data_IF_573989327100
#
_entry.id   IF_573989327100
#
_cell.length_a   1.000
_cell.length_b   1.000
_cell.length_c   1.000
_cell.angle_alpha   90.00
_cell.angle_beta   90.00
_cell.angle_gamma   90.00
#
_symmetry.space_group_name_H-M   'P 1'
#
loop_
_entity.id
_entity.type
_entity.pdbx_description
1 polymer ?
#
# COMPACT_ATOMS: atom_id res chain seq x y z
N UNK A 1 20.95 1.78 -3.61
CA UNK A 1 21.07 0.99 -2.49
C UNK A 1 20.05 1.57 -1.49
N UNK A 2 20.52 2.99 -1.57
CA UNK A 2 19.52 3.64 -0.15
C UNK A 2 18.19 2.87 0.01
N UNK A 3 17.09 2.64 -0.69
CA UNK A 3 16.19 2.14 -1.00
C UNK A 3 15.92 0.73 -0.34
N UNK A 4 16.76 -0.06 -0.64
CA UNK A 4 16.56 -1.55 -0.20
C UNK A 4 17.04 -1.33 1.21
N UNK A 5 17.89 -0.42 1.59
CA UNK A 5 18.42 -0.65 2.99
C UNK A 5 17.05 0.24 3.98
N UNK A 6 16.13 1.19 3.59
CA UNK A 6 15.22 1.60 3.96
C UNK A 6 14.26 0.19 4.49
N UNK A 7 13.99 0.02 3.08
CA UNK A 7 13.03 -1.39 3.44
C UNK A 7 13.06 -2.68 4.58
N UNK A 8 14.77 -2.73 4.62
CA UNK A 8 14.80 -3.56 5.26
C UNK A 8 14.90 -3.43 6.76
N UNK A 9 15.54 -2.01 6.94
CA UNK A 9 15.28 -1.14 8.18
C UNK A 9 13.77 -1.37 8.77
N UNK A 10 12.90 -1.00 8.20
CA UNK A 10 11.39 -1.08 8.05
C UNK A 10 11.10 -2.63 8.52
N UNK A 11 11.31 -3.37 7.97
CA UNK A 11 11.15 -4.44 8.21
C UNK A 11 11.71 -5.21 9.59
N UNK A 12 12.91 -5.26 9.68
CA UNK A 12 13.51 -5.87 10.89
C UNK A 12 12.77 -5.26 12.03
N UNK A 13 12.57 -3.83 12.40
CA UNK A 13 11.74 -3.40 13.45
C UNK A 13 9.91 -3.53 13.77
N UNK A 14 9.71 -3.93 12.32
CA UNK A 14 8.22 -4.58 12.27
C UNK A 14 8.01 -5.95 13.00
N UNK A 15 8.98 -6.49 12.77
CA UNK A 15 9.74 -8.28 13.58
C UNK A 15 9.68 -7.86 14.81
N UNK A 16 10.65 -6.88 15.37
CA UNK A 16 10.97 -6.69 16.33
C UNK A 16 10.54 -6.43 17.32
N UNK A 17 8.71 -5.87 17.15
CA UNK A 17 8.01 -5.15 18.21
C UNK A 17 7.92 -3.96 18.53
N UNK A 18 8.75 -2.98 17.96
CA UNK A 18 8.72 -1.81 18.56
C UNK A 18 8.61 -0.35 17.03
N UNK A 19 7.42 -0.53 16.78
CA UNK A 19 7.49 0.07 15.33
C UNK A 19 6.67 1.57 16.09
N UNK A 20 6.56 2.13 17.44
CA UNK A 20 6.03 3.46 17.48
C UNK A 20 7.43 4.20 17.66
N UNK A 21 8.62 3.86 17.82
CA UNK A 21 9.75 5.11 18.31
C UNK A 21 10.49 5.18 16.57
N UNK A 22 10.21 3.98 15.64
CA UNK A 22 10.78 4.03 14.68
C UNK A 22 10.15 5.71 13.35
N UNK A 23 8.98 5.64 14.06
CA UNK A 23 8.04 6.71 12.93
C UNK A 23 8.75 7.84 12.34
N UNK A 24 9.54 8.86 13.43
CA UNK A 24 9.81 9.59 13.83
C UNK A 24 11.25 9.79 12.50
N UNK A 25 11.92 8.77 12.93
CA UNK A 25 13.17 8.36 12.61
C UNK A 25 12.62 8.09 10.49
N UNK A 26 11.93 7.66 10.42
CA UNK A 26 11.08 7.84 9.14
C UNK A 26 10.68 8.41 8.45
N UNK A 27 9.78 9.27 9.28
CA UNK A 27 9.71 11.13 9.08
C UNK A 27 11.01 12.38 8.16
N UNK A 28 11.93 11.69 8.98
CA UNK A 28 13.23 12.30 9.12
C UNK A 28 13.74 12.13 7.72
N UNK A 29 13.93 10.75 7.77
CA UNK A 29 14.94 10.23 6.31
C UNK A 29 13.84 10.66 5.29
N UNK A 30 12.36 10.62 5.37
CA UNK A 30 11.76 10.92 4.01
C UNK A 30 12.14 12.74 3.63
N UNK A 31 11.99 13.35 4.88
CA UNK A 31 11.82 14.93 4.36
C UNK A 31 13.50 15.09 3.77
N UNK A 32 14.93 14.30 4.49
CA UNK A 32 16.15 13.93 3.75
C UNK A 32 15.83 13.71 2.50
N UNK A 33 15.51 12.57 1.99
CA UNK A 33 15.29 12.47 0.88
C UNK A 33 14.52 13.09 0.05
N UNK A 34 13.58 13.95 0.25
CA UNK A 34 12.68 14.97 -0.52
C UNK A 34 14.11 16.38 -0.77
N UNK A 35 14.44 16.69 0.12
CA UNK A 35 15.98 17.45 -0.23
C UNK A 35 16.35 16.91 -0.82
N UNK A 36 17.36 15.56 -1.07
CA UNK A 36 18.30 15.29 -2.06
C UNK A 36 17.29 15.05 -3.26
N UNK A 37 16.14 14.90 -3.48
CA UNK A 37 15.44 14.19 -4.78
C UNK A 37 15.60 12.62 -4.67
N UNK A 38 16.27 12.11 -3.87
CA UNK A 38 15.86 10.34 -4.07
C UNK A 38 14.74 10.22 -4.23
N UNK A 39 14.25 10.31 -5.71
CA UNK A 39 13.21 9.31 -5.76
C UNK A 39 12.67 7.97 -5.54
N UNK A 40 13.69 7.01 -5.98
CA UNK A 40 13.26 5.79 -5.52
C UNK A 40 13.43 5.19 -3.85
N UNK A 41 14.10 6.14 -2.94
CA UNK A 41 14.03 6.42 -1.14
C UNK A 41 12.68 6.86 -0.77
N UNK A 42 12.49 8.17 -1.56
CA UNK A 42 10.84 8.43 -1.36
C UNK A 42 10.19 7.74 -1.33
N UNK A 43 10.07 7.32 -2.43
CA UNK A 43 8.81 5.73 -2.63
C UNK A 43 8.52 4.61 -1.67
N UNK A 44 9.84 3.88 -1.64
CA UNK A 44 9.97 3.32 -0.40
C UNK A 44 9.56 3.82 1.31
N UNK A 45 10.24 4.85 1.31
CA UNK A 45 9.84 5.47 3.02
C UNK A 45 8.25 5.89 2.79
N UNK A 46 7.79 6.35 1.98
CA UNK A 46 6.74 6.79 1.75
C UNK A 46 5.38 5.44 1.69
N UNK A 47 5.32 3.96 1.22
CA UNK A 47 5.34 2.89 1.50
C UNK A 47 5.01 2.41 3.12
N UNK A 48 6.65 2.92 3.63
CA UNK A 48 6.66 1.95 4.75
C UNK A 48 6.00 2.53 5.49
N UNK A 49 6.10 4.12 5.53
CA UNK A 49 5.47 5.15 6.46
C UNK A 49 3.75 4.83 6.43
N UNK A 50 3.18 4.81 5.54
CA UNK A 50 1.68 4.19 5.49
C UNK A 50 1.85 2.49 5.77
N UNK A 51 2.53 1.91 5.88
CA UNK A 51 2.17 0.46 6.45
C UNK A 51 2.11 1.06 7.58
N UNK A 52 3.13 1.82 8.59
CA UNK A 52 3.17 1.59 9.63
C UNK A 52 1.51 2.47 10.37
N UNK A 53 1.27 3.66 10.19
CA UNK A 53 0.00 4.17 9.77
C UNK A 53 -1.03 3.26 9.84
N UNK A 54 -0.87 2.27 9.33
CA UNK A 54 -2.30 1.25 9.17
C UNK A 54 -2.23 0.12 10.05
N UNK A 55 -0.77 -0.34 10.45
CA UNK A 55 -0.66 -1.41 11.62
C UNK A 55 -1.16 -0.82 12.89
N UNK A 56 -0.88 0.50 13.02
CA UNK A 56 -1.72 1.33 14.53
C UNK A 56 -2.83 1.71 14.21
N UNK A 57 -3.88 1.30 13.03
CA UNK A 57 -5.25 1.82 12.96
C UNK A 57 -5.11 3.73 12.38
N UNK A 58 -3.86 3.96 12.46
CA UNK A 58 -4.21 5.66 12.65
C UNK A 58 -4.53 6.08 10.88
N UNK A 59 -5.74 5.97 10.38
CA UNK A 59 -6.41 6.18 9.15
C UNK A 59 -5.99 7.79 9.41
N UNK A 60 -6.50 8.54 10.16
CA UNK A 60 -6.58 10.18 9.50
C UNK A 60 -4.83 10.53 9.37
N UNK A 61 -4.03 10.14 9.81
CA UNK A 61 -2.72 10.44 10.13
C UNK A 61 -2.52 9.67 8.46
N UNK A 62 -2.88 8.72 8.23
CA UNK A 62 -2.17 8.19 6.76
C UNK A 62 -3.12 9.03 5.57
N UNK A 63 -3.55 9.43 5.31
CA UNK A 63 -4.44 10.44 4.71
C UNK A 63 -4.04 11.58 4.72
N UNK A 64 -3.72 12.32 5.77
CA UNK A 64 -3.16 13.42 6.23
C UNK A 64 -1.50 13.18 5.51
N UNK A 65 -0.86 12.59 5.75
CA UNK A 65 0.44 12.61 4.56
C UNK A 65 -0.03 11.73 3.59
N UNK A 66 -0.94 11.64 2.73
CA UNK A 66 -1.13 11.22 1.56
C UNK A 66 -1.35 12.06 0.51
N UNK A 67 -1.98 12.93 1.12
CA UNK A 67 -2.12 14.45 0.49
C UNK A 67 -1.11 15.32 0.68
N UNK A 68 -0.37 14.76 1.37
CA UNK A 68 0.75 15.83 1.49
C UNK A 68 2.11 15.54 0.77
N UNK A 69 2.22 14.21 0.13
CA UNK A 69 3.26 13.17 -0.36
C UNK A 69 3.02 13.50 -1.74
N UNK A 70 4.15 13.69 -2.62
CA UNK A 70 4.24 13.71 -3.61
C UNK A 70 3.60 12.05 -4.28
N UNK A 71 2.92 11.76 -5.42
CA UNK A 71 2.89 10.55 -6.08
C UNK A 71 3.74 10.45 -7.09
N UNK A 72 4.68 9.14 -6.66
CA UNK A 72 5.91 9.20 -7.50
C UNK A 72 5.19 7.46 -8.22
N UNK A 73 5.68 7.75 -9.42
CA UNK A 73 5.24 6.54 -10.26
C UNK A 73 5.87 5.64 -11.32
N UNK A 74 7.31 6.04 -10.75
CA UNK A 74 8.67 5.59 -11.76
C UNK A 74 8.71 4.14 -11.47
N UNK A 75 8.72 3.31 -10.40
CA UNK A 75 8.87 2.22 -10.12
C UNK A 75 7.02 1.68 -9.74
N UNK A 76 6.66 0.62 -11.01
CA UNK A 76 5.36 -0.10 -10.57
C UNK A 76 5.10 -1.14 -9.23
N UNK A 77 6.51 -1.40 -8.82
CA UNK A 77 6.28 -1.98 -7.64
C UNK A 77 5.77 -1.76 -6.20
N UNK A 78 6.98 -0.56 -6.46
CA UNK A 78 6.43 0.82 -5.15
C UNK A 78 4.88 1.24 -5.14
N UNK A 79 4.73 1.39 -6.58
CA UNK A 79 3.57 2.27 -7.04
C UNK A 79 1.95 1.43 -6.61
N UNK A 80 2.21 0.15 -7.32
CA UNK A 80 1.52 -0.80 -6.83
C UNK A 80 1.24 -1.05 -5.27
N UNK A 81 2.56 -1.04 -4.73
CA UNK A 81 2.06 -1.35 -3.00
C UNK A 81 1.92 0.43 -2.16
N UNK A 82 1.88 1.49 -2.84
CA UNK A 82 1.33 2.97 -2.72
C UNK A 82 -0.45 2.91 -2.82
N UNK A 83 -0.87 2.48 -3.97
CA UNK A 83 -2.04 2.15 -4.30
C UNK A 83 -3.22 1.58 -3.76
N UNK A 84 -2.62 0.27 -3.02
CA UNK A 84 -2.71 -0.52 -2.16
C UNK A 84 -3.53 0.04 -0.98
N UNK A 85 -2.27 0.82 -0.81
CA UNK A 85 -2.84 1.44 0.87
C UNK A 85 -3.48 2.66 0.88
N UNK A 86 -3.35 3.72 -0.43
CA UNK A 86 -4.88 4.91 -0.33
C UNK A 86 -6.06 4.11 -0.80
N UNK A 87 -6.03 2.79 -1.72
CA UNK A 87 -7.25 2.23 -1.63
C UNK A 87 -7.95 2.10 0.08
N UNK A 88 -6.96 1.19 0.70
CA UNK A 88 -7.70 0.67 1.78
C UNK A 88 -8.04 2.11 3.10
N UNK A 89 -7.21 3.17 2.58
CA UNK A 89 -7.77 4.31 3.62
C UNK A 89 -8.91 4.63 3.16
N UNK A 90 -9.27 5.17 1.63
CA UNK A 90 -10.35 5.41 1.11
C UNK A 90 -11.32 4.56 1.41
N UNK A 91 -11.56 3.76 1.48
CA UNK A 91 -12.37 2.06 1.93
C UNK A 91 -12.52 2.17 3.45
N UNK A 92 -11.83 2.50 4.05
CA UNK A 92 -12.21 3.19 5.69
C UNK A 92 -12.57 4.34 5.74
N UNK A 93 -12.38 5.34 4.64
CA UNK A 93 -13.38 6.40 5.14
C UNK A 93 -15.05 6.94 3.51
N UNK A 94 -14.99 5.51 3.51
CA UNK A 94 -16.52 5.70 2.48
C UNK A 94 -16.33 5.70 1.15
N UNK A 95 -14.99 6.10 0.88
CA UNK A 95 -14.46 6.94 -0.81
C UNK A 95 -14.59 5.75 -1.00
N UNK A 96 -15.46 4.55 -1.65
CA UNK A 96 -15.79 3.34 -2.54
C UNK A 96 -15.41 3.59 -3.91
N UNK A 97 -15.90 4.32 -4.53
CA UNK A 97 -15.72 4.61 -6.20
C UNK A 97 -13.83 5.02 -6.08
N UNK A 98 -13.20 5.50 -5.55
CA UNK A 98 -12.10 6.08 -5.34
C UNK A 98 -10.65 4.69 -4.99
N UNK A 99 -11.66 3.99 -3.84
CA UNK A 99 -10.98 2.70 -3.29
C UNK A 99 -10.89 1.50 -4.16
N UNK A 100 -12.47 1.92 -5.12
CA UNK A 100 -11.94 0.65 -6.61
C UNK A 100 -11.10 1.07 -7.64
N UNK A 101 -11.17 2.33 -8.15
CA UNK A 101 -10.26 2.84 -8.88
C UNK A 101 -8.87 2.40 -8.88
N UNK A 102 -8.17 2.85 -7.31
CA UNK A 102 -7.00 2.64 -6.94
C UNK A 102 -6.34 1.40 -6.39
N UNK A 103 -7.46 0.40 -6.20
CA UNK A 103 -6.74 -1.38 -5.93
C UNK A 103 -7.21 -2.08 -7.31
N UNK A 104 -7.93 -1.23 -8.44
CA UNK A 104 -7.80 -2.05 -9.84
C UNK A 104 -6.86 -1.33 -10.70
N UNK A 105 -6.00 -0.24 -10.06
CA UNK A 105 -4.69 -0.06 -11.11
C UNK A 105 -3.93 -0.65 -10.10
N UNK A 106 -3.91 -1.45 -8.82
CA UNK A 106 -2.37 -1.33 -8.12
C UNK A 106 -2.46 -2.87 -8.94
N UNK A 107 -3.70 -3.66 -9.06
CA UNK A 107 -3.52 -5.27 -9.74
C UNK A 107 -3.25 -5.10 -10.96
N UNK A 108 -3.47 -3.96 -11.86
CA UNK A 108 -3.07 -3.99 -13.36
C UNK A 108 -1.01 -4.44 -13.04
N UNK A 109 -0.50 -3.07 -12.48
CA UNK A 109 0.44 -3.08 -12.33
C UNK A 109 1.49 -3.98 -11.06
N UNK A 110 0.42 -4.53 -10.48
CA UNK A 110 1.54 -5.89 -10.00
C UNK A 110 2.18 -6.69 -10.85
N UNK A 111 3.05 -7.52 -10.51
CA UNK A 111 3.65 -8.16 -11.18
C UNK A 111 2.99 -9.89 -10.79
N UNK A 112 2.74 -10.61 -11.68
CA UNK A 112 2.33 -12.10 -11.87
C UNK A 112 2.95 -12.87 -10.72
N UNK A 113 4.06 -12.42 -10.70
CA UNK A 113 4.66 -13.59 -9.38
C UNK A 113 4.37 -13.10 -8.29
N UNK A 114 3.80 -11.74 -8.00
CA UNK A 114 3.63 -11.47 -6.58
C UNK A 114 2.02 -12.26 -5.87
N UNK A 115 1.74 -13.35 -5.93
CA UNK A 115 0.77 -14.03 -5.58
C UNK A 115 0.24 -13.66 -4.48
N UNK A 116 1.11 -13.39 -3.12
CA UNK A 116 0.52 -13.25 -2.10
C UNK A 116 -0.05 -11.57 -1.90
N UNK A 117 0.31 -11.07 -2.46
CA UNK A 117 0.13 -9.35 -2.87
C UNK A 117 -0.98 -9.17 -3.83
N UNK A 118 -1.13 -9.84 -4.82
CA UNK A 118 -2.84 -10.51 -5.39
C UNK A 118 -3.83 -10.59 -4.69
N UNK A 119 -3.64 -11.75 -4.20
CA UNK A 119 -4.32 -12.36 -3.26
C UNK A 119 -4.98 -11.19 -1.97
N UNK A 120 -4.48 -10.28 -1.28
CA UNK A 120 -4.86 -9.71 -0.48
C UNK A 120 -5.43 -8.57 -1.50
N UNK A 121 -4.71 -7.98 -2.24
CA UNK A 121 -5.42 -6.56 -2.74
C UNK A 121 -6.87 -6.68 -3.49
N UNK A 122 -7.22 -8.14 -3.80
CA UNK A 122 -8.48 -9.10 -4.93
C UNK A 122 -9.17 -8.95 -3.90
N UNK A 123 -9.11 -9.61 -2.82
CA UNK A 123 -10.39 -9.58 -1.39
C UNK A 123 -10.34 -8.83 -0.93
N UNK A 124 -9.88 -7.35 -0.79
CA UNK A 124 -10.01 -6.17 -0.84
C UNK A 124 -10.91 -5.50 -0.93
N UNK A 125 -10.37 -5.62 -2.95
CA UNK A 125 -11.43 -5.43 -4.29
C UNK A 125 -12.63 -5.42 -3.88
N UNK A 126 -12.96 -6.64 -4.02
CA UNK A 126 -14.23 -7.53 -3.73
C UNK A 126 -15.16 -6.91 -2.94
N UNK A 127 -14.18 -6.64 -1.33
CA UNK A 127 -14.91 -5.94 -0.23
C UNK A 127 -15.45 -4.75 -0.44
N UNK A 128 -14.74 -3.78 -1.67
CA UNK A 128 -15.09 -2.88 -2.06
C UNK A 128 -16.07 -2.33 -2.96
N UNK A 129 -16.02 -3.44 -3.50
CA UNK A 129 -17.44 -3.98 -4.84
C UNK A 129 -18.50 -3.91 -3.92
N UNK A 130 -18.30 -5.26 -3.28
CA UNK A 130 -19.78 -5.75 -2.15
C UNK A 130 -20.34 -4.14 -1.75
N UNK A 131 -19.11 -3.55 -1.02
CA UNK A 131 -19.44 -2.31 -0.42
C UNK A 131 -20.59 -0.73 -1.40
N UNK A 132 -20.28 -0.86 -2.91
CA UNK A 132 -21.14 -0.56 -3.71
C UNK A 132 -22.26 -1.12 -4.03
N UNK A 133 -22.33 -2.35 -3.91
CA UNK A 133 -23.74 -3.26 -4.30
C UNK A 133 -23.46 -3.46 -6.26
N UNK A 134 -21.73 -3.31 -5.99
CA UNK A 134 -21.94 -3.96 -7.36
C UNK A 134 -21.38 -5.93 -7.52
N UNK A 135 -21.35 -6.74 -8.31
CA UNK A 135 -21.09 -8.20 -8.24
C UNK A 135 -20.01 -8.39 -8.83
N UNK A 136 -19.12 -8.97 -7.95
CA UNK A 136 -17.79 -8.91 -8.54
C UNK A 136 -17.58 -10.36 -9.40
N UNK A 137 -16.52 -9.90 -10.55
CA UNK A 137 -16.36 -10.66 -11.96
C UNK A 137 -16.15 -12.44 -11.32
N UNK A 138 -16.65 -13.24 -11.25
CA UNK A 138 -16.30 -14.85 -11.42
C UNK A 138 -15.45 -15.49 -11.70
N UNK A 139 -14.59 -14.60 -12.69
CA UNK A 139 -13.36 -14.87 -13.27
C UNK A 139 -12.19 -15.39 -12.37
N UNK A 140 -12.71 -13.82 -11.64
CA UNK A 140 -10.94 -13.69 -10.28
C UNK A 140 -11.10 -14.82 -9.44
N UNK A 141 -12.63 -15.43 -8.90
CA UNK A 141 -12.38 -16.82 -8.17
C UNK A 141 -11.88 -17.97 -8.77
N UNK A 142 -11.94 -18.33 -9.69
CA UNK A 142 -11.11 -19.22 -10.96
C UNK A 142 -9.97 -19.11 -11.19
N UNK A 143 -8.95 -18.12 -10.32
CA UNK A 143 -7.74 -18.43 -10.61
C UNK A 143 -7.12 -19.72 -9.58
N UNK A 144 -6.35 -20.43 -9.88
CA UNK A 144 -5.96 -21.30 -9.09
C UNK A 144 -5.03 -20.62 -8.00
N UNK A 145 -4.17 -19.86 -8.26
CA UNK A 145 -3.54 -18.98 -7.15
C UNK A 145 -4.66 -18.54 -6.14
N UNK A 146 -5.83 -17.86 -6.49
CA UNK A 146 -6.51 -16.73 -5.29
C UNK A 146 -7.92 -17.91 -5.08
N UNK A 147 -8.20 -18.90 -5.30
CA UNK A 147 -9.19 -19.62 -5.09
C UNK A 147 -8.84 -20.05 -3.55
N UNK A 148 -7.86 -20.04 -3.01
CA UNK A 148 -7.55 -20.66 -1.84
C UNK A 148 -8.09 -20.07 -0.86
N UNK A 149 -7.52 -18.39 -0.93
CA UNK A 149 -7.24 -16.86 -0.21
C UNK A 149 -8.85 -16.17 -0.26
N UNK A 150 -9.70 -16.63 -1.25
CA UNK A 150 -11.11 -16.04 -1.59
C UNK A 150 -12.10 -16.63 -1.13
N UNK A 151 -11.85 -18.04 -0.92
CA UNK A 151 -12.92 -19.24 -0.64
C UNK A 151 -12.73 -19.22 0.96
#
# INVERSE_FOLDING_TARGET
ISARVYFYYSLAHMSLGNPVSIRNKLLSMYRSACLVHDVPGQAVLQNAILANYLFYNMYGQAEMFSKMATRIEKDNNQYARYLYYIGKINAVRLHYSDADENLSQALRKCPKSAIGFRQVATKLLCIVQLLMGDVPERSMFLDIDLKRSLY
#
